data_IF_634007555708
#
_entry.id   IF_634007555708
#
_cell.length_a   1.000
_cell.length_b   1.000
_cell.length_c   1.000
_cell.angle_alpha   90.00
_cell.angle_beta   90.00
_cell.angle_gamma   90.00
#
_symmetry.space_group_name_H-M   'P 1'
#
loop_
_entity.id
_entity.type
_entity.pdbx_description
1 polymer ?
#
# COMPACT_ATOMS: atom_id res chain seq x y z
N UNK A 1 5.95 18.78 2.49
CA UNK A 1 5.97 17.71 3.89
C UNK A 1 5.96 16.07 3.09
N UNK A 2 7.44 15.64 3.78
CA UNK A 2 7.90 14.32 3.03
C UNK A 2 6.92 13.29 3.10
N UNK A 3 6.21 12.54 2.34
CA UNK A 3 5.23 11.23 2.81
C UNK A 3 6.03 9.98 3.50
N UNK A 4 5.45 9.28 4.86
CA UNK A 4 6.11 8.21 5.28
C UNK A 4 5.43 6.76 4.76
N UNK A 5 5.71 6.07 4.38
CA UNK A 5 5.08 4.73 4.08
C UNK A 5 5.92 3.60 4.05
N UNK A 6 4.80 3.18 4.68
CA UNK A 6 4.85 1.59 5.39
C UNK A 6 4.68 0.72 4.63
N UNK A 7 5.37 -0.73 4.25
CA UNK A 7 5.50 -1.89 3.18
C UNK A 7 4.75 -2.82 4.03
N UNK A 8 3.97 -2.93 3.60
CA UNK A 8 3.33 -4.32 4.81
C UNK A 8 3.43 -5.58 3.45
N UNK A 9 4.41 -6.44 3.91
CA UNK A 9 4.75 -7.25 2.82
C UNK A 9 5.84 -8.46 3.67
N UNK A 10 5.24 -9.68 3.66
CA UNK A 10 6.44 -11.19 4.23
C UNK A 10 7.32 -11.33 3.67
N UNK A 11 7.06 -11.10 2.17
CA UNK A 11 8.71 -11.60 0.95
C UNK A 11 9.98 -10.29 1.32
N UNK A 12 10.79 -11.02 2.31
CA UNK A 12 11.82 -9.49 2.61
C UNK A 12 12.70 -8.88 1.02
N UNK A 13 12.55 -9.99 0.48
CA UNK A 13 13.41 -9.15 -0.92
C UNK A 13 12.90 -8.66 -1.52
N UNK A 14 11.23 -8.74 -1.67
CA UNK A 14 10.30 -8.13 -2.35
C UNK A 14 10.24 -6.24 -1.55
N UNK A 15 9.69 -6.71 -0.46
CA UNK A 15 9.83 -5.57 1.21
C UNK A 15 10.80 -4.77 1.24
N UNK A 16 11.99 -5.38 0.74
CA UNK A 16 13.58 -4.65 0.17
C UNK A 16 13.40 -3.82 -0.99
N UNK A 17 12.86 -4.25 -1.70
CA UNK A 17 13.05 -3.58 -3.26
C UNK A 17 11.90 -2.50 -3.17
N UNK A 18 10.96 -2.70 -2.81
CA UNK A 18 9.79 -1.53 -2.49
C UNK A 18 10.42 -0.33 -1.98
N UNK A 19 11.55 -0.83 -0.33
CA UNK A 19 11.69 0.47 -0.09
C UNK A 19 12.43 1.15 -0.37
N UNK A 20 13.98 0.50 -1.38
CA UNK A 20 14.72 1.05 -2.10
C UNK A 20 13.99 2.37 -3.20
N UNK A 21 12.84 1.77 -3.96
CA UNK A 21 12.21 2.44 -4.58
C UNK A 21 11.82 3.56 -4.28
N UNK A 22 10.64 3.93 -3.05
CA UNK A 22 10.34 4.63 -2.32
C UNK A 22 11.43 5.52 -1.63
N UNK A 23 12.06 5.22 -1.09
CA UNK A 23 13.73 6.63 -1.22
C UNK A 23 14.35 6.95 -2.12
N UNK A 24 14.76 5.85 -2.77
CA UNK A 24 15.13 6.82 -4.54
C UNK A 24 13.75 7.90 -4.74
N UNK A 25 12.68 7.69 -4.57
CA UNK A 25 11.73 8.55 -5.02
C UNK A 25 11.48 10.28 -3.74
N UNK A 26 12.04 9.71 -2.71
CA UNK A 26 12.44 10.76 -2.15
C UNK A 26 11.31 10.99 -0.62
N UNK A 27 10.71 9.77 -0.60
CA UNK A 27 9.70 9.15 0.72
C UNK A 27 10.56 8.85 1.52
N UNK A 28 10.37 8.51 2.53
CA UNK A 28 10.99 8.07 4.08
C UNK A 28 9.84 6.82 4.29
N UNK A 29 10.74 5.95 4.52
CA UNK A 29 10.09 4.39 4.67
C UNK A 29 9.70 4.40 6.03
N UNK A 30 8.49 3.72 6.48
CA UNK A 30 8.11 4.19 7.93
C UNK A 30 8.37 2.81 8.78
N UNK A 31 8.65 1.72 7.68
CA UNK A 31 8.83 0.38 8.16
C UNK A 31 8.14 -0.50 7.16
N UNK A 32 9.21 -1.72 7.68
CA UNK A 32 8.37 -3.07 6.74
C UNK A 32 7.86 -4.17 7.83
N UNK A 33 6.39 -3.95 7.70
CA UNK A 33 5.72 -5.33 8.66
C UNK A 33 5.55 -6.36 7.84
N UNK A 34 5.18 -7.37 8.81
CA UNK A 34 4.96 -8.55 7.39
C UNK A 34 4.16 -9.61 8.48
N UNK A 35 3.41 -8.93 9.39
CA UNK A 35 2.16 -9.27 9.79
C UNK A 35 0.80 -7.92 10.63
N UNK A 36 0.04 -8.57 11.07
CA UNK A 36 -1.12 -7.49 11.11
C UNK A 36 -0.60 -6.69 12.12
N UNK A 37 0.02 -7.15 13.35
CA UNK A 37 0.39 -6.48 14.44
C UNK A 37 1.40 -5.61 14.40
N UNK A 38 2.55 -6.05 13.61
CA UNK A 38 3.35 -4.80 13.47
C UNK A 38 3.07 -3.99 12.94
N UNK A 39 2.42 -4.33 11.81
CA UNK A 39 1.56 -3.06 10.31
C UNK A 39 0.90 -1.98 11.27
N UNK A 40 0.08 -2.51 12.58
CA UNK A 40 -0.68 -1.50 13.60
C UNK A 40 0.16 -1.00 13.99
N UNK A 41 1.40 -1.70 15.00
CA UNK A 41 2.31 -0.79 15.38
C UNK A 41 2.80 0.46 14.80
N UNK A 42 3.06 0.44 13.50
CA UNK A 42 3.78 1.26 12.99
C UNK A 42 2.52 2.10 12.23
N UNK A 43 1.43 2.68 12.37
CA UNK A 43 0.22 3.20 11.73
C UNK A 43 0.73 4.32 12.61
N UNK A 44 0.90 4.75 13.77
CA UNK A 44 1.39 5.90 14.12
C UNK A 44 1.90 7.18 13.54
N UNK A 45 3.05 6.64 12.54
CA UNK A 45 3.97 7.15 11.71
C UNK A 45 4.06 7.26 10.24
N UNK A 46 2.89 6.47 9.87
CA UNK A 46 2.32 6.34 8.61
C UNK A 46 1.52 6.79 7.67
N UNK A 47 2.29 7.49 6.55
CA UNK A 47 0.93 8.56 5.89
C UNK A 47 0.30 7.43 4.97
N UNK A 48 1.05 6.71 4.17
CA UNK A 48 0.53 5.72 3.57
C UNK A 48 0.99 4.28 3.85
N UNK A 49 0.44 3.46 2.78
CA UNK A 49 0.72 2.31 2.87
C UNK A 49 0.35 1.31 2.06
N UNK A 50 1.42 0.63 1.33
CA UNK A 50 1.61 -0.57 0.47
C UNK A 50 1.23 -2.17 1.05
N UNK A 51 -0.01 -2.59 0.62
CA UNK A 51 -0.67 -3.67 1.88
C UNK A 51 -0.51 -5.08 0.98
N UNK A 52 0.93 -6.47 1.04
CA UNK A 52 -0.01 -7.12 0.67
C UNK A 52 -1.08 -8.00 1.35
N UNK A 53 -2.03 -8.74 0.37
CA UNK A 53 -3.02 -9.26 1.13
C UNK A 53 -2.75 -10.59 1.75
N UNK A 54 -1.43 -11.28 1.12
CA UNK A 54 -1.53 -12.99 1.58
C UNK A 54 -0.26 -12.63 2.66
N UNK A 55 0.42 -12.61 4.28
CA UNK A 55 0.76 -12.48 4.73
C UNK A 55 1.26 -13.66 5.82
N UNK A 56 2.19 -13.78 6.48
CA UNK A 56 2.82 -14.01 7.59
C UNK A 56 1.54 -15.20 8.45
N UNK A 57 1.11 -14.27 8.95
CA UNK A 57 -0.19 -14.89 9.48
C UNK A 57 -1.20 -15.17 9.08
N UNK A 58 -1.04 -15.30 7.56
CA UNK A 58 -2.51 -15.27 6.90
C UNK A 58 -2.61 -14.25 5.75
N UNK A 59 -3.98 -15.06 5.78
CA UNK A 59 -4.83 -13.61 4.53
C UNK A 59 -5.40 -12.15 5.29
N UNK A 60 -4.74 -11.74 6.09
CA UNK A 60 -4.64 -10.41 6.98
C UNK A 60 -4.58 -9.49 6.22
N UNK A 61 -3.89 -9.16 5.12
CA UNK A 61 -4.31 -7.98 4.31
C UNK A 61 -5.32 -7.35 4.22
N UNK A 62 -6.40 -7.58 3.92
CA UNK A 62 -7.59 -6.99 3.87
C UNK A 62 -8.09 -6.03 4.83
N UNK A 63 -7.79 -7.05 6.01
CA UNK A 63 -8.57 -6.07 7.08
C UNK A 63 -7.08 -5.65 7.83
N UNK A 64 -6.24 -5.43 7.63
CA UNK A 64 -5.00 -4.68 7.76
C UNK A 64 -5.34 -3.22 7.24
N UNK A 65 -5.75 -3.28 6.24
CA UNK A 65 -6.01 -2.31 4.92
C UNK A 65 -7.07 -1.42 5.28
N UNK A 66 -7.92 -2.25 5.88
CA UNK A 66 -9.33 -1.41 6.50
C UNK A 66 -9.08 -0.76 7.52
N UNK A 67 -8.73 -1.08 8.67
CA UNK A 67 -8.11 -1.22 9.82
C UNK A 67 -7.08 0.29 9.46
N UNK A 68 -6.35 0.26 8.86
CA UNK A 68 -5.31 1.36 8.56
C UNK A 68 -5.97 2.37 7.85
N UNK A 69 -6.92 2.47 7.24
CA UNK A 69 -7.61 3.68 6.55
C UNK A 69 -8.60 4.27 7.53
N UNK A 70 -9.47 3.07 8.03
CA UNK A 70 -10.51 3.49 8.56
C UNK A 70 -10.21 4.06 10.23
N UNK A 71 -9.21 3.41 10.64
CA UNK A 71 -9.07 4.39 12.06
C UNK A 71 -7.46 5.38 12.25
N UNK A 72 -6.47 4.91 11.05
CA UNK A 72 -5.62 5.83 11.22
C UNK A 72 -5.47 6.80 9.96
N UNK A 73 -6.54 7.26 8.92
CA UNK A 73 -6.81 7.75 7.79
C UNK A 73 -5.66 7.69 7.24
N UNK A 74 -4.97 6.55 6.68
CA UNK A 74 -3.69 6.13 6.07
C UNK A 74 -4.70 6.17 4.91
N UNK A 75 -3.92 6.51 3.77
CA UNK A 75 -4.19 6.50 2.07
C UNK A 75 -3.25 4.68 2.29
N UNK A 76 -3.84 3.80 1.60
CA UNK A 76 -4.33 2.37 1.41
C UNK A 76 -4.41 1.95 0.05
N UNK A 77 -2.60 1.38 -0.71
CA UNK A 77 -2.97 0.63 -1.73
C UNK A 77 -2.54 -0.97 -1.92
N UNK A 78 -3.70 -1.85 -2.44
CA UNK A 78 -3.17 -3.54 -2.32
C UNK A 78 -2.15 -3.53 -3.13
N UNK A 79 -1.61 -4.85 -2.63
CA UNK A 79 -0.52 -5.10 -4.21
C UNK A 79 -0.59 -6.93 -3.87
N UNK A 80 -1.12 -7.45 -5.01
CA UNK A 80 -1.18 -8.73 -4.66
C UNK A 80 -1.16 -10.18 -5.88
N UNK A 81 -0.75 -10.74 -6.20
CA UNK A 81 -0.95 -12.03 -6.88
C UNK A 81 -2.18 -12.72 -7.04
N UNK A 82 -3.28 -12.04 -6.46
CA UNK A 82 -4.83 -12.46 -6.25
C UNK A 82 -5.54 -11.28 -5.97
N UNK A 83 -6.02 -10.58 -6.96
CA UNK A 83 -6.63 -9.38 -7.15
C UNK A 83 -8.19 -9.45 -6.84
N UNK A 84 -8.94 -10.94 -6.99
CA UNK A 84 -10.07 -11.02 -7.22
C UNK A 84 -10.70 -11.19 -5.30
N UNK A 85 -9.49 -11.50 -4.65
CA UNK A 85 -9.66 -11.32 -2.95
C UNK A 85 -10.15 -10.08 -2.51
N UNK A 86 -10.38 -9.49 -3.16
CA UNK A 86 -10.46 -7.81 -2.53
C UNK A 86 -12.17 -7.49 -3.41
N UNK A 87 -12.74 -8.51 -4.04
CA UNK A 87 -13.92 -8.62 -4.74
C UNK A 87 -14.17 -7.07 -5.40
N UNK A 88 -14.76 -6.37 -5.37
CA UNK A 88 -15.46 -5.09 -5.41
C UNK A 88 -14.56 -4.10 -5.12
N UNK A 89 -13.81 -3.92 -3.52
CA UNK A 89 -13.19 -3.27 -3.09
C UNK A 89 -13.16 -3.54 -1.84
N UNK A 90 -12.37 -2.42 -1.02
CA UNK A 90 -12.50 -2.55 0.37
C UNK A 90 -12.00 -0.99 1.18
N UNK A 91 -13.20 -0.81 1.68
CA UNK A 91 -13.81 0.39 2.16
C UNK A 91 -12.13 1.32 2.52
N UNK A 92 -12.50 2.68 1.94
CA UNK A 92 -11.65 3.48 2.56
C UNK A 92 -10.08 2.92 2.02
N UNK A 93 -9.66 2.35 1.07
CA UNK A 93 -8.77 2.22 0.57
C UNK A 93 -8.68 2.53 -1.01
N UNK A 94 -7.54 2.56 -1.38
CA UNK A 94 -7.81 2.97 -3.06
C UNK A 94 -8.05 2.07 -4.47
N UNK A 95 -6.89 0.83 -4.36
CA UNK A 95 -7.32 0.03 -5.00
C UNK A 95 -6.16 -1.19 -5.07
N UNK A 96 -6.36 -1.64 -5.97
CA UNK A 96 -4.70 -2.62 -5.85
C UNK A 96 -4.50 -2.88 -7.27
N UNK A 97 -3.13 -3.53 -6.89
CA UNK A 97 -2.40 -3.20 -8.26
C UNK A 97 -1.82 -4.86 -8.20
N UNK A 98 -1.86 -5.63 -9.33
CA UNK A 98 -1.37 -7.28 -9.12
C UNK A 98 -0.25 -7.03 -9.56
N UNK A 99 0.30 -8.10 -9.21
CA UNK A 99 1.76 -9.15 -8.70
C UNK A 99 2.06 -9.82 -10.29
N UNK A 100 3.34 -9.80 -11.07
CA UNK A 100 4.06 -8.97 -10.49
C UNK A 100 4.09 -7.81 -10.73
N UNK A 101 4.70 -6.94 -10.03
CA UNK A 101 4.59 -5.56 -10.41
C UNK A 101 5.94 -4.86 -10.84
N UNK A 102 6.25 -3.83 -11.86
CA UNK A 102 7.39 -3.75 -12.65
C UNK A 102 7.66 -2.38 -11.90
N UNK A 103 9.01 -1.79 -12.25
CA UNK A 103 9.70 -1.30 -11.47
C UNK A 103 8.72 0.51 -11.77
N UNK A 104 8.59 0.54 -12.96
CA UNK A 104 7.83 1.20 -13.71
C UNK A 104 6.56 1.60 -13.01
N UNK A 105 5.74 0.39 -12.88
CA UNK A 105 4.57 0.65 -12.32
C UNK A 105 4.16 0.66 -10.86
N UNK A 106 5.51 0.21 -10.07
CA UNK A 106 5.56 0.67 -8.49
C UNK A 106 5.78 2.11 -8.37
N UNK A 107 6.47 2.75 -9.17
CA UNK A 107 6.83 4.28 -8.91
C UNK A 107 5.77 4.71 -9.04
N UNK A 108 5.39 4.57 -10.37
CA UNK A 108 3.90 5.46 -10.58
C UNK A 108 3.05 5.11 -10.02
N UNK A 109 2.61 3.84 -9.33
CA UNK A 109 1.09 3.71 -8.11
C UNK A 109 1.63 4.13 -6.99
N UNK A 110 2.96 4.54 -6.37
CA UNK A 110 3.69 5.06 -5.14
C UNK A 110 3.45 6.36 -5.48
N UNK A 111 3.55 6.86 -6.32
CA UNK A 111 3.45 8.59 -7.03
C UNK A 111 1.68 8.88 -6.74
N UNK A 112 1.33 8.21 -7.50
CA UNK A 112 -0.24 8.23 -7.24
C UNK A 112 -0.83 7.96 -6.16
N UNK A 113 -0.44 7.25 -5.27
CA UNK A 113 -1.07 6.90 -3.70
C UNK A 113 -0.79 7.89 -2.74
N UNK A 114 0.78 8.60 -3.17
CA UNK A 114 1.62 9.47 -2.14
C UNK A 114 0.14 10.95 -2.78
N UNK A 115 -0.42 11.33 -3.93
CA UNK A 115 -1.14 12.32 -4.61
C UNK A 115 -2.47 12.66 -4.25
N UNK A 116 -2.72 11.17 -3.84
CA UNK A 116 -4.30 10.97 -3.16
C UNK A 116 -4.31 11.42 -1.49
N UNK A 117 -3.47 10.91 -1.04
CA UNK A 117 -2.66 11.65 0.07
C UNK A 117 -2.84 13.05 0.58
N UNK A 118 -2.41 13.58 -0.44
CA UNK A 118 -1.94 14.89 -0.68
C UNK A 118 -3.46 15.57 -0.97
N UNK A 119 -4.43 14.62 -1.27
CA UNK A 119 -5.26 15.55 -2.25
C UNK A 119 -5.24 16.00 -3.68
N UNK A 120 -4.02 15.97 -4.22
CA UNK A 120 -3.77 16.57 -5.26
C UNK A 120 -4.41 15.55 -6.34
N UNK A 121 -4.16 15.98 -7.54
CA UNK A 121 -4.94 15.50 -8.95
C UNK A 121 -3.48 14.30 -9.50
N UNK A 122 -3.78 13.61 -10.06
CA UNK A 122 -3.08 12.13 -10.17
C UNK A 122 -3.59 11.60 -11.16
N UNK A 123 -3.04 10.83 -12.27
CA UNK A 123 -3.69 9.87 -13.07
C UNK A 123 -3.04 8.46 -12.59
N UNK A 124 -4.56 7.59 -12.45
CA UNK A 124 -3.63 6.21 -11.97
C UNK A 124 -2.68 5.80 -12.75
N UNK A 125 -1.53 4.77 -12.63
CA UNK A 125 -1.08 3.98 -13.33
C UNK A 125 -2.22 2.60 -13.73
N UNK A 126 -1.93 2.36 -15.42
CA UNK A 126 -3.08 1.43 -16.34
C UNK A 126 -3.18 0.25 -15.76
N UNK A 127 -2.08 -0.52 -14.58
CA UNK A 127 -2.26 -1.82 -14.01
C UNK A 127 -3.02 -1.50 -12.72
N UNK A 128 -3.10 -0.47 -12.15
CA UNK A 128 -4.00 -0.15 -11.04
C UNK A 128 -5.44 -0.77 -11.21
N UNK A 129 -6.06 -1.19 -10.30
CA UNK A 129 -7.74 -1.56 -10.31
C UNK A 129 -7.82 -0.61 -9.47
N UNK A 130 -8.74 0.47 -9.64
CA UNK A 130 -9.08 1.35 -8.36
C UNK A 130 -10.52 1.05 -8.27
N UNK A 131 -10.87 1.26 -6.84
CA UNK A 131 -12.12 0.76 -6.08
C UNK A 131 -12.92 2.00 -6.57
N UNK A 132 -14.16 1.49 -6.04
CA UNK A 132 -15.54 2.55 -6.68
C UNK A 132 -15.27 3.52 -4.97
N UNK A 133 -15.45 4.70 -5.04
CA UNK A 133 -15.30 5.62 -4.02
C UNK A 133 -16.94 5.82 -3.54
N UNK A 134 -17.33 5.30 -2.23
CA UNK A 134 -18.62 6.00 -1.89
C UNK A 134 -18.97 6.81 -0.82
#
# INVERSE_FOLDING_TARGET
MTCRILIVEDEIFVATEIEHVITEMGFIPAGIAQDRKTALAMAPKTDVALVDLNLKDGPTGVDIGRTLASNHDITVLFMTANPSQVGNGVAGTIGVLPKPVTDKDLRAAVAFAVARHRVEDAVPPKPLKMFAQS
#
